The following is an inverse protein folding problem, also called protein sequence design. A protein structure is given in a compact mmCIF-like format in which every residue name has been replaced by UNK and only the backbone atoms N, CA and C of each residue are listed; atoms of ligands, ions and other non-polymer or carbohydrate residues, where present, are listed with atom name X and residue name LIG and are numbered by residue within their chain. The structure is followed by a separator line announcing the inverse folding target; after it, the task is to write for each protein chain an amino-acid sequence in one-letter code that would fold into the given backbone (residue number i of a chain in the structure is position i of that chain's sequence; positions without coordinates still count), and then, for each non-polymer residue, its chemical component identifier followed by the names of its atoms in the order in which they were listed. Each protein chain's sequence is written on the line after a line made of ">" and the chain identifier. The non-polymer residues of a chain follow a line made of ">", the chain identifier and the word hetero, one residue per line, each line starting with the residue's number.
data_IF_336058878865
#
_entry.id   IF_336058878865
#
_cell.length_a   1.000
_cell.length_b   1.000
_cell.length_c   1.000
_cell.angle_alpha   90.00
_cell.angle_beta   90.00
_cell.angle_gamma   90.00
#
_symmetry.space_group_name_H-M   'P 1'
#
loop_
_entity.id
_entity.type
_entity.pdbx_description
1 polymer ?
#
# COMPACT_ATOMS: atom_id res chain seq x y z
N UNK A 1 -4.65 -2.84 -4.12
CA UNK A 1 -3.72 -2.80 -3.58
C UNK A 1 -2.33 -3.60 -2.55
N UNK A 2 -1.42 -3.60 -2.97
CA UNK A 2 -0.27 -4.35 -2.08
C UNK A 2 0.79 -3.16 -1.53
N UNK A 3 1.00 -3.88 -0.02
CA UNK A 3 2.06 -3.70 0.93
C UNK A 3 3.01 -4.75 1.01
N UNK A 4 3.67 -4.64 1.07
CA UNK A 4 5.06 -5.33 0.83
C UNK A 4 6.19 -4.89 1.77
N UNK A 5 6.68 -6.00 2.47
CA UNK A 5 8.86 -4.76 3.06
C UNK A 5 9.30 -5.26 1.78
N UNK A 6 9.06 -5.78 0.87
CA UNK A 6 9.78 -6.01 -0.29
C UNK A 6 10.66 -4.32 -0.75
N UNK A 7 11.72 -5.00 -1.72
CA UNK A 7 12.62 -3.70 -2.77
C UNK A 7 11.64 -2.96 -3.34
N UNK A 8 11.70 -2.10 -4.17
CA UNK A 8 10.54 -1.24 -4.86
C UNK A 8 10.36 -1.88 -6.09
N UNK A 9 11.63 -2.14 -6.57
CA UNK A 9 11.78 -2.94 -7.68
C UNK A 9 11.48 -3.88 -7.82
N UNK A 10 11.22 -5.30 -7.26
CA UNK A 10 10.72 -6.17 -6.81
C UNK A 10 9.55 -6.20 -6.77
N UNK A 11 8.97 -5.29 -5.99
CA UNK A 11 6.97 -5.09 -5.26
C UNK A 11 6.37 -4.31 -6.85
N UNK A 12 7.34 -3.46 -7.87
CA UNK A 12 6.65 -3.23 -8.42
C UNK A 12 6.59 -4.42 -9.80
N UNK A 13 7.58 -5.14 -10.24
CA UNK A 13 7.76 -5.97 -11.30
C UNK A 13 6.22 -6.92 -10.62
N UNK A 14 6.08 -7.62 -9.45
CA UNK A 14 5.38 -8.46 -9.17
C UNK A 14 4.01 -7.65 -9.07
N UNK A 15 3.70 -7.12 -9.10
CA UNK A 15 2.23 -6.04 -9.20
C UNK A 15 2.09 -6.16 -10.56
N UNK A 16 2.97 -5.48 -11.37
CA UNK A 16 2.93 -6.22 -13.07
C UNK A 16 2.47 -7.55 -13.20
N UNK A 17 2.93 -8.06 -12.71
CA UNK A 17 2.59 -9.79 -12.86
C UNK A 17 1.65 -10.34 -13.12
N UNK A 18 0.75 -9.98 -11.38
CA UNK A 18 -0.16 -10.31 -10.93
C UNK A 18 -1.33 -9.13 -11.65
N UNK A 19 -1.09 -8.54 -12.69
CA UNK A 19 -2.04 -7.30 -13.66
C UNK A 19 -2.75 -6.53 -12.50
N UNK A 20 -1.84 -6.10 -11.35
CA UNK A 20 -2.44 -4.93 -10.49
C UNK A 20 -2.29 -3.72 -11.34
N UNK A 21 -0.90 -3.82 -12.08
CA UNK A 21 -0.97 -2.82 -13.08
C UNK A 21 -0.25 -2.76 -14.30
N UNK A 22 -0.88 -2.56 -15.48
CA UNK A 22 -0.64 -2.62 -17.35
C UNK A 22 0.64 -2.42 -17.42
N UNK A 23 1.14 -3.46 -18.23
CA UNK A 23 2.54 -3.80 -18.87
C UNK A 23 2.58 -1.69 -19.46
N UNK A 24 3.81 -1.08 -19.11
CA UNK A 24 3.82 0.47 -19.28
C UNK A 24 3.24 1.51 -18.79
N UNK A 25 2.51 1.13 -17.85
CA UNK A 25 1.92 2.12 -17.15
C UNK A 25 2.62 2.71 -15.96
N UNK A 26 2.83 4.01 -16.29
CA UNK A 26 3.67 5.02 -15.61
C UNK A 26 3.02 4.89 -13.80
N UNK A 27 3.85 4.42 -13.19
CA UNK A 27 4.04 3.91 -11.82
C UNK A 27 4.13 5.53 -10.80
N UNK A 28 3.92 6.48 -11.76
CA UNK A 28 4.38 8.05 -10.69
C UNK A 28 2.94 8.35 -10.09
N UNK A 29 2.59 8.54 -8.90
CA UNK A 29 1.57 8.57 -8.43
C UNK A 29 0.79 7.29 -7.58
N UNK A 30 1.58 5.98 -7.79
CA UNK A 30 1.14 4.64 -7.77
C UNK A 30 2.42 3.64 -6.89
N UNK A 31 3.42 3.95 -6.65
CA UNK A 31 4.43 3.30 -6.30
C UNK A 31 5.29 4.37 -5.35
N UNK A 32 5.03 4.09 -4.18
CA UNK A 32 5.53 4.98 -2.99
C UNK A 32 6.33 3.79 -2.17
N UNK A 33 7.47 3.92 -1.46
CA UNK A 33 7.93 3.10 -0.60
C UNK A 33 7.33 3.53 1.15
N UNK A 34 6.82 2.87 1.87
CA UNK A 34 6.02 2.52 3.07
C UNK A 34 6.33 4.49 3.94
N UNK A 35 8.15 4.47 3.81
CA UNK A 35 8.97 6.00 4.19
C UNK A 35 8.12 7.09 3.75
N UNK A 36 8.36 7.04 2.28
CA UNK A 36 8.08 8.29 1.46
C UNK A 36 6.49 8.65 1.60
N UNK A 37 5.87 7.18 1.76
CA UNK A 37 4.07 7.59 1.70
C UNK A 37 3.93 8.51 3.05
N UNK A 38 4.61 7.71 4.43
CA UNK A 38 4.64 8.20 5.75
C UNK A 38 4.93 9.52 5.57
N UNK A 39 5.96 10.38 4.81
CA UNK A 39 6.32 11.73 5.02
C UNK A 39 5.32 12.81 4.21
N UNK A 40 4.31 11.85 3.73
CA UNK A 40 3.39 12.95 3.24
C UNK A 40 2.61 13.88 3.96
N UNK A 41 1.65 14.69 3.99
CA UNK A 41 0.89 15.24 4.89
C UNK A 41 -0.14 14.06 5.30
N UNK A 42 -0.84 14.64 5.87
CA UNK A 42 -2.24 13.61 5.90
C UNK A 42 -3.36 13.91 4.79
N UNK A 43 -3.27 14.93 4.36
CA UNK A 43 -4.27 15.45 3.37
C UNK A 43 -3.78 15.15 1.94
N UNK A 44 -2.35 15.05 2.10
CA UNK A 44 -1.64 14.07 0.47
C UNK A 44 -2.12 12.70 0.74
N UNK A 45 -1.94 11.72 1.61
CA UNK A 45 -1.74 10.60 1.84
C UNK A 45 -3.59 9.95 1.60
N UNK A 46 -4.42 11.18 1.82
CA UNK A 46 -5.50 10.47 1.63
C UNK A 46 -6.29 10.57 0.50
N UNK A 47 -5.60 11.59 -0.34
CA UNK A 47 -5.79 11.96 -1.76
C UNK A 47 -5.22 11.01 -2.64
N UNK A 48 -3.89 10.08 -2.58
CA UNK A 48 -3.25 9.26 -2.68
C UNK A 48 -4.09 7.58 -2.69
N UNK A 49 -4.91 7.45 -1.57
CA UNK A 49 -5.08 6.61 -1.21
C UNK A 49 -6.87 6.73 -1.82
N UNK A 50 -7.22 7.61 -2.07
CA UNK A 50 -8.88 7.93 -3.00
C UNK A 50 -8.66 7.79 -3.96
N UNK A 51 -7.55 7.85 -4.53
CA UNK A 51 -6.91 7.75 -6.50
C UNK A 51 -7.49 6.53 -6.55
N UNK A 52 -8.37 6.27 -7.99
CA UNK A 52 -8.67 4.66 -8.60
C UNK A 52 -7.70 4.22 -8.96
N UNK A 53 -7.59 3.24 -8.99
CA UNK A 53 -6.47 2.74 -9.77
C UNK A 53 -5.59 1.55 -8.79
N UNK A 54 -4.85 0.43 -8.90
CA UNK A 54 -3.55 -0.24 -8.13
C UNK A 54 -2.74 1.04 -7.46
N UNK A 55 -2.02 0.29 -6.15
CA UNK A 55 -1.34 1.31 -5.24
C UNK A 55 0.05 0.20 -4.71
N UNK A 56 1.27 0.41 -4.96
CA UNK A 56 2.20 -0.56 -4.47
C UNK A 56 2.75 0.40 -3.23
N UNK A 57 2.66 -0.43 -1.93
CA UNK A 57 3.58 0.44 -1.41
C UNK A 57 4.75 -0.65 -1.00
N UNK A 58 5.39 -0.69 -0.74
CA UNK A 58 7.32 -0.91 -0.76
C UNK A 58 8.13 -0.70 0.18
N UNK A 59 9.23 -1.32 0.70
CA UNK A 59 9.57 -1.34 2.34
C UNK A 59 8.76 -0.75 3.39
N UNK A 60 7.60 -1.58 3.26
CA UNK A 60 6.79 -0.86 4.34
C UNK A 60 6.63 -1.69 6.11
N UNK A 61 6.94 -1.59 6.42
CA UNK A 61 7.49 -1.64 8.23
C UNK A 61 5.93 -2.06 8.65
N UNK A 62 5.81 -3.07 9.73
CA UNK A 62 4.31 -3.44 10.30
C UNK A 62 3.54 -2.04 10.85
N UNK A 63 4.13 -1.17 11.00
CA UNK A 63 3.16 0.43 11.48
C UNK A 63 3.13 0.68 10.08
N UNK A 64 4.01 1.19 9.30
CA UNK A 64 3.02 1.43 7.64
C UNK A 64 1.70 0.58 7.61
N UNK A 65 1.75 -0.46 7.50
CA UNK A 65 0.49 -1.65 7.28
C UNK A 65 -0.52 -1.50 7.77
N UNK A 66 -0.45 -1.20 9.27
CA UNK A 66 -1.86 -0.34 10.23
C UNK A 66 -1.80 0.74 9.79
N UNK A 67 -1.02 1.64 9.42
CA UNK A 67 -1.65 3.16 9.60
C UNK A 67 -2.01 2.96 8.39
N UNK A 68 -1.75 2.74 6.98
CA UNK A 68 -2.57 2.52 5.87
C UNK A 68 -4.22 2.06 6.06
N UNK A 69 -4.41 0.90 6.36
CA UNK A 69 -4.81 0.55 6.72
C UNK A 69 -6.83 1.18 7.88
N UNK A 70 -5.56 1.56 8.78
CA UNK A 70 -6.62 2.78 9.93
C UNK A 70 -7.16 3.64 8.91
N UNK A 71 -6.06 4.28 8.20
CA UNK A 71 -6.57 5.35 7.24
C UNK A 71 -7.90 5.07 6.08
N UNK A 72 -7.63 3.59 5.71
CA UNK A 72 -8.45 3.44 4.40
C UNK A 72 -9.92 3.27 5.42
N UNK A 73 -10.26 2.88 6.78
CA UNK A 73 -11.32 2.54 7.59
C UNK A 73 -12.01 3.94 7.71
N UNK A 74 -11.34 4.70 8.07
CA UNK A 74 -11.35 6.10 8.83
C UNK A 74 -12.09 6.86 7.26
N UNK A 75 -11.90 6.80 6.26
CA UNK A 75 -12.51 7.09 4.91
C UNK A 75 -13.61 6.42 4.96
N UNK A 76 -14.11 5.56 4.97
CA UNK A 76 -15.15 4.50 5.25
C UNK A 76 -15.21 3.23 4.36
N UNK A 77 -13.77 2.86 3.86
CA UNK A 77 -13.35 1.43 3.20
C UNK A 77 -13.56 0.53 3.72
N UNK A 78 -14.50 -0.46 3.80
CA UNK A 78 -14.42 -1.93 3.49
C UNK A 78 -12.98 -2.53 3.44
N UNK A 79 -11.93 -3.10 4.23
CA UNK A 79 -10.39 -3.30 4.24
C UNK A 79 -10.86 -4.79 4.52
N UNK A 80 -10.37 -5.50 3.42
CA UNK A 80 -9.96 -6.94 3.47
C UNK A 80 -7.68 -7.13 3.42
N UNK A 81 -7.84 -7.41 4.69
CA UNK A 81 -5.88 -7.73 4.20
C UNK A 81 -5.86 -8.90 4.25
N UNK A 82 -5.24 -9.64 3.63
CA UNK A 82 -4.27 -10.46 3.64
C UNK A 82 -2.71 -10.62 3.65
N UNK A 83 -2.31 -11.55 4.88
CA UNK A 83 -0.54 -11.53 4.85
C UNK A 83 -0.17 -12.90 5.42
N UNK A 84 0.90 -13.86 5.33
CA UNK A 84 1.29 -15.04 5.69
C UNK A 84 2.24 -14.74 6.81
N UNK A 85 3.01 -13.29 7.06
CA UNK A 85 3.55 -12.53 7.48
C UNK A 85 3.37 -12.79 9.24
N UNK A 86 4.37 -12.68 10.53
CA UNK A 86 3.67 -12.47 11.86
C UNK A 86 3.62 -10.84 11.59
N UNK A 87 4.61 -10.10 10.95
CA UNK A 87 4.58 -8.80 10.65
C UNK A 87 3.46 -8.09 10.40
N UNK A 88 2.47 -9.19 9.64
CA UNK A 88 0.56 -8.53 9.13
C UNK A 88 -0.32 -8.66 10.31
N UNK A 89 -0.10 -9.72 11.45
CA UNK A 89 -0.94 -9.90 12.39
C UNK A 89 -1.41 -8.73 13.20
N UNK A 90 -0.77 -7.20 13.49
CA UNK A 90 -1.34 -6.54 14.18
C UNK A 90 -1.97 -5.27 13.19
N UNK A 91 -1.95 -5.91 11.59
CA UNK A 91 -2.87 -5.06 10.92
C UNK A 91 -3.88 -5.87 10.30
N UNK A 92 -4.26 -7.46 10.43
CA UNK A 92 -5.13 -8.06 10.18
C UNK A 92 -5.98 -8.09 10.97
N UNK A 93 -6.06 -7.87 12.66
CA UNK A 93 -6.37 -7.29 13.60
C UNK A 93 -7.02 -6.20 13.47
N UNK A 94 -7.13 -5.19 12.59
CA UNK A 94 -7.67 -3.90 12.34
C UNK A 94 -8.46 -3.68 11.17
N UNK A 95 -8.56 -5.16 10.22
CA UNK A 95 -8.94 -4.92 9.06
C UNK A 95 -10.50 -5.38 9.32
#
# INVERSE_FOLDING_TARGET
>A
MVITGDNKSTAEAVCREIQLFSNGENLGGSSFTGKEFMAFSSQQQIEILSQEGGKVFSRAEPRHKQEIVRMLKEMGEIVAMTGDGVNDAPALKLA
#
